data_IF_841405183893
#
_entry.id   IF_841405183893
#
_cell.length_a   1.000
_cell.length_b   1.000
_cell.length_c   1.000
_cell.angle_alpha   90.00
_cell.angle_beta   90.00
_cell.angle_gamma   90.00
#
_symmetry.space_group_name_H-M   'P 1'
#
loop_
_entity.id
_entity.type
_entity.pdbx_description
1 polymer ?
#
# COMPACT_ATOMS: atom_id res chain seq x y z
N UNK A 1 -16.36 -12.73 -16.58
CA UNK A 1 -16.48 -12.41 -15.43
C UNK A 1 -16.04 -11.25 -14.52
N UNK A 2 -16.99 -10.45 -14.19
CA UNK A 2 -16.83 -9.12 -13.55
C UNK A 2 -16.24 -9.09 -12.34
N UNK A 3 -15.01 -8.94 -11.85
CA UNK A 3 -14.56 -9.03 -10.58
C UNK A 3 -14.63 -7.65 -9.73
N UNK A 4 -15.45 -7.75 -9.16
CA UNK A 4 -15.93 -6.55 -7.68
C UNK A 4 -14.80 -6.21 -7.11
N UNK A 5 -14.24 -4.77 -7.48
CA UNK A 5 -13.29 -4.49 -6.83
C UNK A 5 -13.71 -4.12 -5.16
N UNK A 6 -13.14 -4.90 -4.06
CA UNK A 6 -13.41 -4.47 -2.81
C UNK A 6 -12.66 -3.24 -2.51
N UNK A 7 -12.89 -1.67 -2.29
CA UNK A 7 -11.93 -0.75 -2.17
C UNK A 7 -11.80 -1.00 -0.40
N UNK A 8 -12.66 -1.19 0.35
CA UNK A 8 -12.78 -1.27 1.80
C UNK A 8 -11.92 -2.27 2.67
N UNK A 9 -11.60 -3.66 1.85
CA UNK A 9 -10.67 -4.09 2.20
C UNK A 9 -9.57 -3.71 2.60
N UNK A 10 -9.06 -3.19 0.80
CA UNK A 10 -8.33 -2.19 0.65
C UNK A 10 -7.28 -1.00 1.97
N UNK A 11 -8.68 -0.32 2.14
CA UNK A 11 -8.53 1.13 3.20
C UNK A 11 -8.43 -0.04 4.16
N UNK A 12 -8.68 -1.05 4.56
CA UNK A 12 -8.96 -1.29 6.39
C UNK A 12 -7.66 -2.21 6.05
N UNK A 13 -6.63 -3.11 5.17
CA UNK A 13 -5.05 -3.01 5.35
C UNK A 13 -4.30 -1.51 5.01
N UNK A 14 -4.78 -0.66 4.72
CA UNK A 14 -3.79 0.97 4.88
C UNK A 14 -3.79 0.96 6.27
N UNK A 15 -4.93 0.76 6.94
CA UNK A 15 -5.08 1.27 8.32
C UNK A 15 -3.98 0.06 9.40
N UNK A 16 -3.87 -1.14 8.84
CA UNK A 16 -3.21 -1.98 9.93
C UNK A 16 -1.90 -2.37 9.41
N UNK A 17 -1.66 -1.87 8.18
CA UNK A 17 0.19 -2.45 7.51
C UNK A 17 0.40 -1.15 6.74
N UNK A 18 -0.32 0.12 7.15
CA UNK A 18 0.25 1.43 6.97
C UNK A 18 0.70 1.43 4.90
N UNK A 19 1.08 0.56 4.31
CA UNK A 19 1.48 0.13 2.63
C UNK A 19 0.50 -0.88 2.62
N UNK A 20 0.28 -1.02 1.16
CA UNK A 20 0.10 -1.98 0.09
C UNK A 20 0.89 -1.92 -1.04
N UNK A 21 1.06 -3.34 -1.44
CA UNK A 21 1.88 -3.31 -2.86
C UNK A 21 0.84 -4.57 -3.76
N UNK A 22 0.89 -3.94 -4.97
CA UNK A 22 0.08 -5.31 -5.72
C UNK A 22 0.64 -4.84 -6.92
N UNK A 23 1.18 -6.34 -7.34
CA UNK A 23 1.23 -5.93 -9.35
C UNK A 23 0.32 -5.67 -9.92
N UNK A 24 0.92 -5.02 -11.22
CA UNK A 24 -0.49 -4.44 -11.93
C UNK A 24 -1.27 -5.72 -12.73
N UNK A 25 -0.51 -7.04 -13.10
CA UNK A 25 -1.29 -7.27 -13.55
C UNK A 25 -2.31 -8.52 -12.78
N UNK A 26 -2.47 -7.93 -11.22
CA UNK A 26 -3.34 -8.78 -10.42
C UNK A 26 -4.11 -7.57 -9.85
N UNK A 27 -3.87 -6.65 -10.68
CA UNK A 27 -5.09 -5.45 -10.52
C UNK A 27 -6.76 -6.23 -10.49
N UNK A 28 -7.49 -5.87 -10.52
CA UNK A 28 -9.06 -6.55 -10.22
C UNK A 28 -9.82 -5.55 -11.61
N UNK A 29 -9.07 -4.02 -11.78
CA UNK A 29 -9.41 -3.06 -12.28
C UNK A 29 -8.59 -2.07 -13.21
N UNK A 30 -8.76 -1.33 -14.28
CA UNK A 30 -7.62 -0.66 -14.80
C UNK A 30 -6.56 0.04 -13.45
N UNK A 31 -5.49 0.63 -13.99
CA UNK A 31 -4.74 0.99 -12.75
C UNK A 31 -5.07 2.53 -12.32
N UNK A 32 -5.69 3.36 -13.32
CA UNK A 32 -6.19 4.81 -12.93
C UNK A 32 -7.77 4.69 -12.31
N UNK A 33 -8.39 3.36 -12.74
CA UNK A 33 -9.67 3.27 -11.91
C UNK A 33 -8.97 2.87 -10.37
N UNK A 34 -8.80 2.16 -10.76
CA UNK A 34 -8.45 1.43 -9.02
C UNK A 34 -8.05 2.84 -8.01
N UNK A 35 -6.59 3.49 -8.92
CA UNK A 35 -6.12 4.47 -7.97
C UNK A 35 -7.50 5.36 -7.53
N UNK A 36 -8.34 6.09 -8.85
CA UNK A 36 -9.37 6.98 -8.21
C UNK A 36 -10.23 6.37 -7.29
N UNK A 37 -10.91 5.50 -7.16
CA UNK A 37 -11.56 4.56 -6.34
C UNK A 37 -11.18 4.11 -5.20
N UNK A 38 -10.11 4.09 -4.75
CA UNK A 38 -9.59 4.04 -3.88
C UNK A 38 -8.62 4.67 -2.94
N UNK A 39 -8.58 6.28 -3.79
CA UNK A 39 -8.46 7.66 -3.31
C UNK A 39 -9.82 7.64 -2.55
N UNK A 40 -10.67 7.62 -3.09
CA UNK A 40 -12.24 7.81 -2.82
C UNK A 40 -12.46 7.44 -1.28
N UNK A 41 -12.45 6.14 -1.68
CA UNK A 41 -12.58 5.04 -0.25
C UNK A 41 -12.21 5.37 0.76
N UNK A 42 -10.60 5.57 0.37
CA UNK A 42 -9.66 6.11 1.43
C UNK A 42 -10.31 7.88 2.21
N UNK A 43 -10.61 8.88 1.05
CA UNK A 43 -11.35 9.91 1.95
C UNK A 43 -12.56 9.70 2.56
N UNK A 44 -13.60 8.79 2.42
CA UNK A 44 -14.72 8.20 2.78
C UNK A 44 -14.62 7.86 4.50
N UNK A 45 -13.22 6.93 4.47
CA UNK A 45 -12.99 6.39 5.74
C UNK A 45 -11.88 7.44 6.53
N UNK A 46 -11.79 8.62 6.10
CA UNK A 46 -10.99 9.63 6.63
C UNK A 46 -9.37 9.58 6.35
N UNK A 47 -8.59 8.71 5.64
CA UNK A 47 -7.10 8.60 5.27
C UNK A 47 -6.86 9.24 4.01
N UNK A 48 -6.21 10.06 3.96
CA UNK A 48 -4.87 10.27 2.88
C UNK A 48 -4.63 8.85 2.25
N UNK A 49 -4.80 8.69 1.10
CA UNK A 49 -4.24 7.89 0.16
C UNK A 49 -3.50 8.39 -0.67
N UNK A 50 -1.77 7.98 -0.54
CA UNK A 50 -1.03 8.04 -1.87
C UNK A 50 -0.44 6.88 -2.63
N UNK A 51 -0.27 7.44 -3.77
CA UNK A 51 -0.21 6.25 -4.46
C UNK A 51 0.82 6.22 -6.03
N UNK A 52 1.80 5.17 -5.88
CA UNK A 52 2.90 5.40 -7.02
C UNK A 52 2.55 4.00 -7.69
N UNK A 53 3.23 3.95 -8.99
CA UNK A 53 2.38 3.10 -10.29
C UNK A 53 4.45 2.70 -10.74
N UNK A 54 5.13 3.44 -9.98
CA UNK A 54 6.63 2.67 -10.36
C UNK A 54 6.53 1.76 -11.27
N UNK A 55 7.26 0.81 -11.91
CA UNK A 55 7.10 -0.81 -12.65
C UNK A 55 6.32 -1.61 -12.63
N UNK A 56 6.06 -2.72 -12.53
CA UNK A 56 5.00 -3.50 -12.40
C UNK A 56 4.34 -3.06 -11.41
N UNK A 57 4.45 -2.77 -10.12
CA UNK A 57 3.89 -2.85 -9.00
C UNK A 57 3.51 -1.19 -9.24
N UNK A 58 2.63 -1.65 -7.70
CA UNK A 58 1.24 -0.38 -7.45
C UNK A 58 1.70 -0.43 -6.22
N UNK A 59 2.00 0.44 -5.45
CA UNK A 59 2.00 0.67 -3.83
C UNK A 59 1.09 2.15 -3.92
N UNK A 60 0.58 1.77 -2.52
CA UNK A 60 -0.02 2.50 -1.95
C UNK A 60 0.18 2.52 -0.40
N UNK A 61 0.36 4.29 0.20
CA UNK A 61 0.27 4.42 1.34
C UNK A 61 -0.50 5.60 2.39
N UNK A 62 -0.53 5.06 3.49
CA UNK A 62 -1.46 6.05 4.40
C UNK A 62 -0.33 7.17 4.94
N UNK A 63 -0.29 7.98 4.23
CA UNK A 63 0.86 9.71 5.05
C UNK A 63 0.81 9.32 6.72
N UNK A 64 -0.41 9.35 7.44
CA UNK A 64 -0.78 9.76 8.51
C UNK A 64 -0.41 8.21 9.41
N UNK A 65 -0.29 7.16 9.20
CA UNK A 65 0.03 5.74 9.35
C UNK A 65 1.39 6.06 10.32
N UNK A 66 1.51 5.42 11.61
CA UNK A 66 2.49 5.59 12.52
C UNK A 66 2.96 4.84 12.59
N UNK A 67 3.89 4.25 12.58
CA UNK A 67 4.80 2.96 12.55
C UNK A 67 5.32 2.82 13.93
N UNK A 68 4.88 2.03 14.96
CA UNK A 68 5.73 1.60 16.50
C UNK A 68 7.11 1.24 16.30
N UNK A 69 7.70 1.82 17.23
CA UNK A 69 8.89 1.71 17.12
C UNK A 69 9.73 0.24 16.96
N UNK A 70 9.03 -1.12 17.77
CA UNK A 70 9.06 -2.33 17.70
C UNK A 70 9.27 -2.59 15.89
N UNK A 71 8.49 -2.22 15.17
CA UNK A 71 7.77 -2.21 14.11
C UNK A 71 9.33 -1.31 12.93
N UNK A 72 9.87 -0.37 13.27
CA UNK A 72 10.57 0.26 12.47
C UNK A 72 11.64 -0.53 12.98
N UNK A 73 11.79 -0.68 14.00
CA UNK A 73 13.09 -1.72 14.30
C UNK A 73 13.74 -2.96 13.34
N UNK A 74 12.17 -3.61 13.46
CA UNK A 74 12.25 -4.95 12.95
C UNK A 74 12.81 -4.46 11.29
N UNK A 75 11.97 -3.51 10.96
CA UNK A 75 12.56 -3.02 9.39
C UNK A 75 13.31 -2.97 9.16
N UNK A 76 13.93 -2.14 10.21
CA UNK A 76 15.79 -1.92 10.15
C UNK A 76 16.62 -2.58 10.01
N UNK A 77 16.35 -3.53 11.05
CA UNK A 77 17.08 -5.23 11.14
C UNK A 77 16.71 -5.99 9.64
N UNK A 78 15.87 -5.90 9.40
CA UNK A 78 15.36 -6.32 8.17
C UNK A 78 16.21 -6.12 7.03
N UNK A 79 16.43 -4.73 6.90
CA UNK A 79 16.91 -3.86 5.52
C UNK A 79 18.41 -3.80 5.54
N UNK A 80 18.82 -4.19 6.80
CA UNK A 80 20.20 -3.85 7.25
C UNK A 80 21.22 -5.51 7.29
N UNK A 81 20.99 -5.46 5.69
CA UNK A 81 22.04 -6.39 5.16
C UNK A 81 23.40 -6.60 5.44
N UNK A 82 24.00 -7.82 5.50
CA UNK A 82 25.17 -8.08 5.89
C UNK A 82 26.22 -6.90 5.19
N UNK A 83 27.44 -6.78 6.33
CA UNK A 83 28.41 -5.95 5.87
C UNK A 83 29.00 -6.80 5.02
N UNK A 84 29.19 -7.87 4.36
CA UNK A 84 30.12 -8.94 3.74
C UNK A 84 30.22 -8.02 2.63
N UNK A 85 30.51 -7.05 2.10
CA UNK A 85 31.27 -7.02 0.76
C UNK A 85 32.35 -5.68 1.05
N UNK A 86 33.28 -5.42 2.01
CA UNK A 86 34.05 -4.83 2.88
C UNK A 86 35.45 -5.71 2.87
#
# INVERSE_FOLDING_TARGET
>A
MTVTVNYAAFVSRLKTDGAVQIAKDDLPAPLDEFRRELRRAGRAAGMRVLSSAQTRWFIAWDPDHVVSDERMRAAMDAVSLDPKDG
#
